data_IF_732095822509
#
_entry.id   IF_732095822509
#
_cell.length_a   1.000
_cell.length_b   1.000
_cell.length_c   1.000
_cell.angle_alpha   90.00
_cell.angle_beta   90.00
_cell.angle_gamma   90.00
#
_symmetry.space_group_name_H-M   'P 1'
#
loop_
_entity.id
_entity.type
_entity.pdbx_description
1 polymer ?
#
# COMPACT_ATOMS: atom_id res chain seq x y z
N UNK A 1 -41.56 -46.01 -0.61
CA UNK A 1 -41.59 -45.07 -1.42
C UNK A 1 -41.45 -43.48 -0.65
N UNK A 2 -42.06 -43.32 0.48
CA UNK A 2 -41.51 -42.51 1.15
C UNK A 2 -40.41 -41.82 1.57
N UNK A 3 -39.31 -43.01 1.73
CA UNK A 3 -38.08 -42.76 2.18
C UNK A 3 -37.14 -41.84 1.18
N UNK A 4 -37.56 -42.93 0.10
CA UNK A 4 -36.66 -41.91 -1.51
C UNK A 4 -36.78 -40.70 -1.43
N UNK A 5 -38.54 -40.14 -1.44
CA UNK A 5 -38.98 -38.97 -1.40
C UNK A 5 -38.26 -37.90 -0.22
N UNK A 6 -38.14 -37.99 0.72
CA UNK A 6 -36.98 -37.58 2.04
C UNK A 6 -35.91 -37.41 1.60
N UNK A 7 -35.15 -38.49 1.28
CA UNK A 7 -33.59 -37.98 0.54
C UNK A 7 -33.78 -37.40 -0.63
N UNK A 8 -34.37 -37.18 -1.14
CA UNK A 8 -34.70 -36.05 -2.59
C UNK A 8 -35.32 -35.01 -1.80
N UNK A 9 -35.70 -34.41 -1.04
CA UNK A 9 -36.36 -32.88 -0.08
C UNK A 9 -34.70 -32.82 0.63
N UNK A 10 -34.46 -33.72 0.89
CA UNK A 10 -33.25 -33.39 1.88
C UNK A 10 -31.71 -33.09 1.31
N UNK A 11 -31.78 -33.90 -0.09
CA UNK A 11 -30.60 -33.20 -1.00
C UNK A 11 -30.59 -31.53 -1.37
N UNK A 12 -32.04 -31.37 -1.65
CA UNK A 12 -32.50 -29.98 -2.51
C UNK A 12 -32.20 -29.15 -1.30
N UNK A 13 -32.45 -29.31 -0.41
CA UNK A 13 -32.65 -28.37 1.12
C UNK A 13 -31.12 -28.06 1.54
N UNK A 14 -29.99 -28.88 1.57
CA UNK A 14 -28.84 -29.19 1.51
C UNK A 14 -28.32 -28.03 0.29
N UNK A 15 -28.23 -29.02 -1.19
CA UNK A 15 -27.96 -27.76 -2.19
C UNK A 15 -28.08 -26.70 -2.71
N UNK A 16 -29.53 -26.18 -2.24
CA UNK A 16 -30.13 -25.18 -2.09
C UNK A 16 -29.37 -23.91 -0.92
N UNK A 17 -28.36 -24.40 0.10
CA UNK A 17 -28.39 -23.94 1.10
C UNK A 17 -26.83 -23.43 0.44
N UNK A 18 -27.18 -21.85 -0.31
CA UNK A 18 -26.15 -20.97 -0.63
C UNK A 18 -24.50 -21.10 0.03
N UNK A 19 -23.63 -22.21 -0.03
CA UNK A 19 -22.29 -21.86 0.96
C UNK A 19 -22.03 -20.17 1.00
N UNK A 20 -22.45 -19.58 1.85
CA UNK A 20 -22.00 -18.30 2.20
C UNK A 20 -20.38 -18.32 2.50
N UNK A 21 -19.94 -18.03 1.07
CA UNK A 21 -18.66 -17.83 1.09
C UNK A 21 -18.10 -17.18 1.61
N UNK A 22 -16.79 -17.61 2.67
CA UNK A 22 -16.69 -16.48 3.34
C UNK A 22 -15.77 -15.49 2.52
N UNK A 23 -16.04 -14.09 3.06
CA UNK A 23 -15.72 -13.27 2.28
C UNK A 23 -14.52 -13.01 2.27
N UNK A 24 -13.50 -13.00 1.34
CA UNK A 24 -12.47 -12.68 1.54
C UNK A 24 -12.06 -11.22 2.13
N UNK A 25 -11.27 -10.71 2.89
CA UNK A 25 -11.15 -9.56 3.65
C UNK A 25 -10.92 -8.65 2.05
N UNK A 26 -11.25 -7.35 2.31
CA UNK A 26 -10.07 -6.69 1.40
C UNK A 26 -9.21 -6.55 1.40
N UNK A 27 -8.16 -6.27 0.20
CA UNK A 27 -6.88 -5.41 0.64
C UNK A 27 -7.10 -4.24 0.90
N UNK A 28 -6.01 -4.07 1.74
CA UNK A 28 -5.91 -2.90 2.54
C UNK A 28 -6.16 -1.17 1.36
N UNK A 29 -5.36 -1.87 0.82
CA UNK A 29 -5.54 -0.84 -0.87
C UNK A 29 -7.04 -0.22 -1.62
N UNK A 30 -8.24 -1.38 -0.95
CA UNK A 30 -9.45 -1.76 -1.56
C UNK A 30 -10.66 -1.48 -0.36
N UNK A 31 -10.20 -1.57 0.57
CA UNK A 31 -10.83 -1.28 1.84
C UNK A 31 -11.48 0.47 2.06
N UNK A 32 -12.69 0.35 1.86
CA UNK A 32 -12.97 1.89 1.90
C UNK A 32 -12.75 2.61 3.66
N UNK A 33 -12.76 1.72 4.71
CA UNK A 33 -12.20 2.29 5.76
C UNK A 33 -10.87 2.89 5.55
N UNK A 34 -9.97 2.93 5.00
CA UNK A 34 -8.75 3.28 4.57
C UNK A 34 -8.44 4.09 4.05
N UNK A 35 -9.35 4.55 2.69
CA UNK A 35 -9.56 5.38 1.53
C UNK A 35 -9.38 7.01 2.57
N UNK A 36 -9.45 7.27 3.65
CA UNK A 36 -9.54 8.51 4.16
C UNK A 36 -7.81 9.03 4.74
N UNK A 37 -7.21 7.50 5.02
CA UNK A 37 -5.70 7.42 5.40
C UNK A 37 -4.83 7.20 4.59
N UNK A 38 -5.05 7.29 3.04
CA UNK A 38 -4.18 6.58 1.69
C UNK A 38 -4.00 7.77 1.11
N UNK A 39 -4.75 9.03 1.33
CA UNK A 39 -4.52 10.08 0.66
C UNK A 39 -3.25 10.76 0.43
N UNK A 40 -2.35 10.22 -0.50
CA UNK A 40 -1.03 10.69 -0.75
C UNK A 40 -0.71 12.29 -0.83
N UNK A 41 -1.84 13.04 -1.18
CA UNK A 41 -1.93 14.36 -1.77
C UNK A 41 -1.56 15.09 -0.37
N UNK A 42 -2.21 14.62 0.81
CA UNK A 42 -1.87 15.23 2.32
C UNK A 42 -0.63 15.18 2.62
N UNK A 43 0.22 14.35 1.99
CA UNK A 43 1.33 13.87 2.33
C UNK A 43 2.67 14.51 1.98
N UNK A 44 1.90 15.38 0.63
CA UNK A 44 3.27 16.17 -0.13
C UNK A 44 2.95 17.55 0.45
N UNK A 45 1.91 17.80 1.57
CA UNK A 45 1.31 19.35 1.76
C UNK A 45 2.44 18.94 2.99
N UNK A 46 2.33 18.00 3.86
CA UNK A 46 3.79 18.01 4.86
C UNK A 46 4.99 17.78 4.63
N UNK A 47 5.46 18.76 3.92
CA UNK A 47 6.44 18.89 3.43
C UNK A 47 7.54 18.55 4.46
N UNK A 48 9.06 18.51 3.92
CA UNK A 48 10.20 18.56 4.82
C UNK A 48 10.61 16.90 4.74
N UNK A 49 11.55 16.29 5.95
CA UNK A 49 12.49 15.16 5.58
C UNK A 49 11.51 14.31 6.66
N UNK A 50 11.29 12.90 6.15
CA UNK A 50 10.59 11.95 6.39
C UNK A 50 11.45 10.70 6.51
N UNK A 51 11.92 10.11 7.91
CA UNK A 51 12.67 8.98 8.03
C UNK A 51 12.12 7.64 8.09
N UNK A 52 12.80 6.58 7.05
CA UNK A 52 12.37 5.20 7.48
C UNK A 52 12.95 5.15 9.06
N UNK A 53 11.78 4.48 9.50
CA UNK A 53 12.09 4.00 11.08
C UNK A 53 12.12 2.11 11.45
N UNK A 54 11.22 1.60 9.72
CA UNK A 54 11.09 0.14 9.92
C UNK A 54 10.98 -0.23 8.43
N UNK A 55 11.35 -1.19 8.49
CA UNK A 55 10.65 -2.38 7.25
C UNK A 55 10.53 -3.73 8.15
N UNK A 56 10.16 -4.15 6.79
CA UNK A 56 9.62 -6.16 6.98
C UNK A 56 10.42 -6.67 6.43
N UNK A 57 11.39 -6.28 5.01
CA UNK A 57 12.50 -6.86 4.28
C UNK A 57 13.73 -6.32 4.53
N UNK A 58 15.00 -7.21 4.04
CA UNK A 58 16.28 -6.82 4.29
C UNK A 58 16.36 -6.06 2.83
N UNK A 59 17.12 -4.88 2.54
CA UNK A 59 18.11 -3.88 1.49
C UNK A 59 19.47 -4.61 1.30
N UNK A 60 19.76 -5.14 0.13
CA UNK A 60 20.90 -5.55 0.21
C UNK A 60 21.52 -4.59 -1.52
N UNK A 61 22.61 -3.81 -1.33
CA UNK A 61 22.88 -2.68 -2.80
C UNK A 61 24.27 -3.53 -2.69
N UNK A 62 24.74 -3.33 -3.91
CA UNK A 62 26.40 -3.80 -4.24
C UNK A 62 27.55 -3.11 -3.97
N UNK A 63 26.20 -1.75 -3.26
CA UNK A 63 27.37 -0.68 -1.98
C UNK A 63 27.46 -0.75 -0.59
N UNK A 64 26.51 -2.00 -0.23
CA UNK A 64 26.79 -2.17 1.39
C UNK A 64 24.82 -2.12 1.38
N UNK A 65 24.41 -2.06 3.01
CA UNK A 65 23.31 -1.92 3.42
C UNK A 65 23.35 -0.18 3.80
N UNK A 66 21.76 0.04 3.41
CA UNK A 66 21.45 1.16 3.39
C UNK A 66 21.03 1.49 5.22
N UNK A 67 21.37 2.55 5.63
CA UNK A 67 21.44 2.79 7.09
C UNK A 67 20.90 4.37 6.86
N UNK A 68 20.07 4.61 8.09
CA UNK A 68 18.95 6.15 8.27
C UNK A 68 18.29 6.41 6.78
N UNK A 69 17.59 5.87 5.88
CA UNK A 69 17.34 6.45 4.92
C UNK A 69 15.97 7.15 5.51
N UNK A 70 15.92 8.09 4.31
CA UNK A 70 14.85 9.20 4.47
C UNK A 70 13.99 9.82 2.76
N UNK A 71 12.96 10.23 3.02
CA UNK A 71 12.62 10.97 1.79
C UNK A 71 12.40 12.43 2.00
N UNK A 72 12.77 13.23 1.66
CA UNK A 72 12.54 14.72 1.49
C UNK A 72 11.75 15.67 0.71
N UNK A 73 10.41 16.20 1.07
CA UNK A 73 9.34 16.45 -0.09
C UNK A 73 9.82 18.15 0.37
N UNK A 74 10.38 18.64 -0.95
CA UNK A 74 10.68 20.24 -1.13
C UNK A 74 9.00 20.82 -1.11
N UNK A 75 8.10 20.36 -1.19
CA UNK A 75 6.48 21.10 -1.31
C UNK A 75 6.27 20.79 -2.66
N UNK A 76 5.45 21.31 -3.05
CA UNK A 76 4.40 21.42 -4.56
C UNK A 76 5.04 22.44 -5.28
N UNK A 77 5.42 22.06 -6.15
CA UNK A 77 6.35 23.55 -7.83
C UNK A 77 4.79 23.65 -8.43
N UNK A 78 3.49 22.17 -8.68
CA UNK A 78 2.31 22.47 -9.25
C UNK A 78 1.30 21.84 -8.36
N UNK A 79 0.08 22.19 -9.20
CA UNK A 79 -0.94 21.28 -8.01
C UNK A 79 -1.17 20.50 -7.70
N UNK A 80 -0.14 19.47 -8.70
CA UNK A 80 -0.20 18.33 -8.89
C UNK A 80 1.73 17.05 -8.86
N UNK A 81 1.97 18.07 -8.89
CA UNK A 81 4.10 18.39 -8.75
C UNK A 81 4.69 18.52 -7.50
N UNK A 82 5.46 17.65 -7.48
CA UNK A 82 6.25 18.07 -6.24
C UNK A 82 7.87 17.20 -6.60
N UNK A 83 8.98 18.20 -5.88
CA UNK A 83 10.22 17.35 -5.77
C UNK A 83 10.16 16.42 -4.53
N UNK A 84 10.74 15.53 -4.79
CA UNK A 84 11.08 14.18 -3.58
C UNK A 84 12.75 14.23 -3.94
N UNK A 85 13.13 14.12 -2.75
CA UNK A 85 14.93 13.54 -2.85
C UNK A 85 14.60 12.47 -1.77
N UNK A 86 15.58 11.36 -2.44
CA UNK A 86 15.63 10.52 -1.57
C UNK A 86 16.94 10.09 -0.91
N UNK A 87 17.02 9.90 0.22
CA UNK A 87 18.57 9.78 0.44
C UNK A 87 18.78 8.30 1.13
N UNK A 88 19.82 7.83 1.52
CA UNK A 88 20.37 6.93 2.99
C UNK A 88 21.54 7.26 3.51
N UNK A 89 22.15 7.03 4.64
CA UNK A 89 23.29 6.51 4.88
C UNK A 89 23.83 5.26 4.66
N UNK A 90 25.41 5.07 3.96
CA UNK A 90 25.43 3.85 3.76
C UNK A 90 26.74 3.34 4.92
N UNK A 91 26.02 2.15 5.26
CA UNK A 91 27.22 1.32 6.48
C UNK A 91 28.34 0.52 5.38
N UNK A 92 29.67 1.26 5.39
CA UNK A 92 30.47 0.52 4.77
C UNK A 92 31.09 -0.27 5.81
N UNK A 93 31.72 -1.24 5.42
CA UNK A 93 32.75 -2.30 6.08
C UNK A 93 33.82 -1.32 6.49
N UNK A 94 34.08 -0.71 7.72
CA UNK A 94 35.42 -0.61 8.01
C UNK A 94 34.76 1.04 8.53
N UNK A 95 33.73 1.07 8.96
CA UNK A 95 33.67 2.19 9.69
C UNK A 95 33.33 3.69 8.97
N UNK A 96 33.55 4.35 7.22
CA UNK A 96 33.31 4.73 6.89
C UNK A 96 31.63 4.97 6.69
N UNK A 97 30.83 6.10 6.76
CA UNK A 97 29.68 6.57 6.28
C UNK A 97 29.64 7.48 5.10
N UNK A 98 28.85 7.17 4.33
CA UNK A 98 28.35 7.95 3.11
C UNK A 98 27.15 8.61 2.79
N UNK A 99 26.86 9.91 2.72
CA UNK A 99 25.37 10.29 2.16
C UNK A 99 25.27 9.94 0.99
N UNK A 100 24.40 9.17 0.37
CA UNK A 100 23.86 9.34 -1.00
C UNK A 100 22.65 9.89 -0.98
N UNK A 101 22.35 11.13 -1.63
CA UNK A 101 21.10 11.30 -2.04
C UNK A 101 20.85 11.24 -3.88
N UNK A 102 19.42 11.03 -4.10
CA UNK A 102 19.22 10.68 -5.35
C UNK A 102 17.51 11.42 -5.75
N UNK A 103 17.56 12.79 -6.04
CA UNK A 103 16.75 13.29 -6.75
C UNK A 103 15.80 12.71 -7.39
N UNK A 104 15.22 11.95 -6.86
CA UNK A 104 13.83 11.95 -8.12
C UNK A 104 13.28 13.10 -8.61
N UNK A 105 12.98 13.48 -10.06
CA UNK A 105 12.33 14.62 -10.33
C UNK A 105 10.97 14.82 -10.04
N UNK A 106 9.95 15.31 -10.86
CA UNK A 106 9.09 16.00 -10.38
C UNK A 106 7.92 14.69 -10.36
N UNK A 107 6.88 14.58 -9.37
CA UNK A 107 6.36 13.48 -9.27
C UNK A 107 4.80 13.72 -9.27
N UNK A 108 4.07 13.19 -9.86
CA UNK A 108 2.48 13.42 -9.97
C UNK A 108 2.12 11.96 -9.21
N UNK A 109 1.27 12.56 -7.49
CA UNK A 109 0.29 11.61 -7.42
C UNK A 109 -0.91 11.08 -8.25
N UNK A 110 -1.27 9.81 -8.12
CA UNK A 110 -2.13 9.40 -8.48
C UNK A 110 -3.31 9.60 -7.67
N UNK A 111 -4.45 9.66 -7.92
CA UNK A 111 -5.68 10.44 -7.32
C UNK A 111 -6.03 8.81 -6.90
N UNK A 112 -6.67 8.46 -5.53
CA UNK A 112 -7.25 7.26 -5.07
C UNK A 112 -8.95 6.85 -5.74
N UNK A 113 -9.35 8.55 -5.98
CA UNK A 113 -10.84 9.30 -6.31
C UNK A 113 -11.64 8.20 -7.27
N UNK A 114 -10.45 7.24 -8.41
CA UNK A 114 -11.32 6.95 -9.67
C UNK A 114 -12.08 5.26 -8.75
N UNK A 115 -11.76 5.08 -8.05
CA UNK A 115 -11.95 3.75 -7.61
C UNK A 115 -13.31 3.73 -6.42
N UNK A 116 -13.72 4.60 -6.14
CA UNK A 116 -14.80 5.27 -5.40
C UNK A 116 -16.36 4.71 -6.22
N UNK A 117 -16.57 5.23 -7.15
CA UNK A 117 -17.84 4.83 -8.23
C UNK A 117 -18.23 3.43 -8.43
N UNK A 118 -17.76 2.54 -7.64
CA UNK A 118 -17.50 1.02 -8.04
C UNK A 118 -18.83 0.61 -6.63
N UNK A 119 -20.18 0.67 -6.38
CA UNK A 119 -20.95 0.44 -5.84
C UNK A 119 -21.50 -0.03 -6.95
N UNK A 120 -22.03 -1.38 -5.77
CA UNK A 120 -23.17 -3.01 -6.50
C UNK A 120 -24.25 -2.28 -5.84
N UNK A 121 -25.06 -1.89 -7.42
CA UNK A 121 -26.81 -1.72 -6.60
C UNK A 121 -27.36 -3.08 -6.73
#
# INVERSE_FOLDING_TARGET
>A
MYLQSLLVIFCLLICSYSQDTAETPPLPEDDPANFRYQDATKLVELGGRHWVKRRTYTVRTQMGEPICEYAQIHGKVKDNEYTLELGAKKGIPGGQSKNTNTVLGNHRPTPSTERSSISPD
#
